data_IF_169312161198
#
_entry.id   IF_169312161198
#
_cell.length_a   1.000
_cell.length_b   1.000
_cell.length_c   1.000
_cell.angle_alpha   90.00
_cell.angle_beta   90.00
_cell.angle_gamma   90.00
#
_symmetry.space_group_name_H-M   'P 1'
#
loop_
_entity.id
_entity.type
_entity.pdbx_description
1 polymer ?
#
# COMPACT_ATOMS: atom_id res chain seq x y z
N UNK A 1 26.16 -15.19 -32.89
CA UNK A 1 25.07 -15.56 -32.82
C UNK A 1 25.63 -16.62 -31.65
N UNK A 2 25.28 -16.80 -30.32
CA UNK A 2 25.27 -17.47 -29.49
C UNK A 2 24.59 -19.08 -29.60
N UNK A 3 25.59 -20.58 -29.44
CA UNK A 3 24.86 -21.02 -29.81
C UNK A 3 24.00 -22.06 -28.91
N UNK A 4 22.89 -21.99 -29.32
CA UNK A 4 21.79 -21.98 -27.66
C UNK A 4 22.10 -23.94 -27.60
N UNK A 5 22.20 -24.12 -26.34
CA UNK A 5 22.40 -25.49 -25.84
C UNK A 5 21.53 -26.27 -26.66
N UNK A 6 22.02 -27.72 -26.59
CA UNK A 6 21.50 -28.81 -27.30
C UNK A 6 19.76 -28.59 -26.40
N UNK A 7 19.19 -29.29 -26.89
CA UNK A 7 17.37 -29.11 -26.08
C UNK A 7 17.61 -30.97 -25.71
N UNK A 8 17.49 -31.26 -24.62
CA UNK A 8 16.94 -32.91 -23.65
C UNK A 8 15.88 -33.06 -24.13
N UNK A 9 15.36 -34.18 -23.68
CA UNK A 9 13.87 -34.83 -23.97
C UNK A 9 12.87 -33.92 -23.65
N UNK A 10 13.46 -33.72 -21.71
CA UNK A 10 12.75 -33.25 -20.84
C UNK A 10 11.93 -31.70 -21.33
N UNK A 11 13.66 -30.96 -22.10
CA UNK A 11 12.91 -29.41 -22.42
C UNK A 11 12.30 -29.86 -23.83
N UNK A 12 12.29 -30.71 -24.68
CA UNK A 12 11.01 -31.01 -25.68
C UNK A 12 9.63 -31.16 -25.46
N UNK A 13 9.59 -31.68 -24.12
CA UNK A 13 8.72 -32.40 -23.99
C UNK A 13 7.62 -30.43 -23.25
N UNK A 14 8.53 -29.95 -22.76
CA UNK A 14 8.28 -28.63 -22.00
C UNK A 14 7.77 -27.53 -23.10
N UNK A 15 8.31 -27.64 -24.23
CA UNK A 15 7.88 -26.68 -25.21
C UNK A 15 6.87 -27.16 -25.91
N UNK A 16 6.76 -28.74 -25.71
CA UNK A 16 5.31 -29.05 -26.47
C UNK A 16 3.88 -28.89 -25.22
N UNK A 17 4.15 -29.00 -24.37
CA UNK A 17 3.37 -28.15 -23.03
C UNK A 17 3.30 -26.81 -23.11
N UNK A 18 3.90 -26.16 -23.74
CA UNK A 18 4.22 -24.36 -23.64
C UNK A 18 3.11 -24.55 -25.31
N UNK A 19 3.41 -25.04 -26.29
CA UNK A 19 2.63 -25.35 -27.52
C UNK A 19 1.48 -25.61 -27.39
N UNK A 20 0.92 -26.36 -26.50
CA UNK A 20 -0.50 -26.82 -26.10
C UNK A 20 -1.43 -25.75 -25.63
N UNK A 21 0.16 -24.66 -24.39
CA UNK A 21 -1.12 -23.65 -23.33
C UNK A 21 -1.29 -22.64 -24.54
N UNK A 22 -0.40 -22.19 -25.58
CA UNK A 22 -0.52 -20.80 -26.19
C UNK A 22 -1.53 -21.78 -27.31
N UNK A 23 -1.24 -22.47 -27.81
CA UNK A 23 -2.78 -22.98 -28.65
C UNK A 23 -4.46 -22.81 -28.12
N UNK A 24 -4.23 -23.43 -26.74
CA UNK A 24 -5.45 -23.25 -26.24
C UNK A 24 -6.05 -21.49 -25.90
N UNK A 25 -5.36 -20.41 -25.80
CA UNK A 25 -5.48 -19.47 -25.40
C UNK A 25 -5.16 -18.41 -26.26
N UNK A 26 -5.22 -18.55 -27.94
CA UNK A 26 -5.01 -18.06 -28.75
C UNK A 26 -5.76 -16.60 -28.73
N UNK A 27 -6.05 -15.75 -28.30
CA UNK A 27 -6.45 -14.56 -27.68
C UNK A 27 -5.82 -13.88 -27.09
N UNK A 28 -5.16 -14.88 -26.36
CA UNK A 28 -4.40 -13.90 -25.55
C UNK A 28 -2.87 -12.99 -25.43
N UNK A 29 -2.19 -13.78 -26.85
CA UNK A 29 -0.90 -13.89 -27.61
C UNK A 29 -0.94 -12.54 -27.22
N UNK A 30 0.70 -11.68 -26.61
CA UNK A 30 1.33 -11.06 -26.45
C UNK A 30 0.68 -9.65 -25.53
N UNK A 31 -0.61 -9.50 -25.26
CA UNK A 31 -0.91 -8.88 -23.92
C UNK A 31 -0.74 -9.22 -22.72
N UNK A 32 0.82 -8.21 -22.06
CA UNK A 32 1.58 -8.36 -20.85
C UNK A 32 1.04 -6.77 -20.53
N UNK A 33 0.33 -6.81 -20.31
CA UNK A 33 -0.18 -5.45 -19.76
C UNK A 33 0.41 -5.15 -18.28
N UNK A 34 0.74 -6.07 -17.48
CA UNK A 34 1.46 -5.73 -16.29
C UNK A 34 2.82 -5.57 -16.35
N UNK A 35 3.69 -4.31 -16.03
CA UNK A 35 5.19 -4.17 -15.95
C UNK A 35 5.85 -5.13 -15.22
N UNK A 36 5.21 -5.78 -14.40
CA UNK A 36 6.23 -6.65 -13.34
C UNK A 36 6.17 -8.36 -14.27
N UNK A 37 5.03 -8.31 -14.89
CA UNK A 37 4.49 -9.60 -15.55
C UNK A 37 5.72 -9.56 -16.47
N UNK A 38 5.99 -8.77 -17.81
CA UNK A 38 6.43 -8.64 -18.70
C UNK A 38 8.20 -8.80 -18.27
N UNK A 39 8.66 -7.66 -16.94
CA UNK A 39 10.37 -8.25 -16.89
C UNK A 39 10.09 -9.71 -16.32
N UNK A 40 9.38 -10.15 -15.70
CA UNK A 40 9.89 -11.96 -15.29
C UNK A 40 10.31 -12.23 -16.49
N UNK A 41 8.65 -12.24 -17.60
CA UNK A 41 8.29 -12.67 -18.61
C UNK A 41 9.80 -13.09 -19.64
N UNK A 42 10.54 -11.43 -19.57
CA UNK A 42 12.16 -11.28 -20.42
C UNK A 42 12.90 -12.12 -19.45
N UNK A 43 13.14 -12.52 -18.49
CA UNK A 43 13.90 -13.26 -17.47
C UNK A 43 13.76 -14.67 -18.00
N UNK A 44 12.84 -14.98 -18.00
CA UNK A 44 12.15 -16.60 -18.79
C UNK A 44 13.16 -17.28 -19.72
N UNK A 45 13.58 -15.64 -20.63
CA UNK A 45 14.06 -16.27 -22.16
C UNK A 45 15.42 -16.92 -21.60
N UNK A 46 16.15 -16.37 -20.22
CA UNK A 46 17.71 -17.09 -19.82
C UNK A 46 17.27 -18.49 -19.74
N UNK A 47 16.41 -19.30 -19.14
CA UNK A 47 15.86 -20.74 -18.69
C UNK A 47 16.00 -20.97 -19.84
N UNK A 48 15.99 -22.99 -19.82
CA UNK A 48 15.56 -23.39 -21.06
C UNK A 48 14.08 -24.15 -20.56
N UNK A 49 14.09 -24.94 -21.59
CA UNK A 49 12.05 -24.37 -21.48
C UNK A 49 11.17 -25.29 -20.18
N UNK A 50 12.44 -26.26 -19.97
CA UNK A 50 11.83 -27.55 -18.77
C UNK A 50 11.83 -26.18 -17.28
N UNK A 51 12.75 -25.43 -16.87
CA UNK A 51 13.12 -24.84 -16.05
C UNK A 51 12.08 -23.63 -16.06
N UNK A 52 12.11 -22.84 -17.11
CA UNK A 52 10.75 -22.00 -17.24
C UNK A 52 9.71 -22.45 -17.01
N UNK A 53 9.57 -23.52 -17.54
CA UNK A 53 7.83 -23.59 -16.50
C UNK A 53 8.43 -23.65 -15.12
N UNK A 54 8.79 -23.88 -14.55
CA UNK A 54 8.86 -23.96 -13.20
C UNK A 54 9.15 -23.01 -12.47
N UNK A 55 9.79 -21.92 -13.10
CA UNK A 55 9.99 -20.39 -13.20
C UNK A 55 9.13 -19.97 -12.80
N UNK A 56 8.08 -20.24 -13.73
CA UNK A 56 6.65 -19.65 -14.43
C UNK A 56 5.61 -19.47 -13.42
N UNK A 57 5.88 -20.81 -12.83
CA UNK A 57 5.10 -21.52 -11.58
C UNK A 57 5.64 -21.03 -10.31
N UNK A 58 6.36 -21.29 -9.97
CA UNK A 58 7.34 -20.57 -8.83
C UNK A 58 6.72 -19.02 -8.66
N UNK A 59 6.74 -17.90 -9.39
CA UNK A 59 6.50 -16.90 -9.27
C UNK A 59 4.96 -16.95 -9.45
N UNK A 60 4.46 -17.78 -9.89
CA UNK A 60 2.73 -17.29 -9.76
C UNK A 60 2.64 -17.72 -8.36
N UNK A 61 2.90 -18.67 -7.88
CA UNK A 61 2.96 -19.21 -6.31
C UNK A 61 2.87 -18.22 -5.46
N UNK A 62 4.23 -17.49 -5.97
CA UNK A 62 4.83 -15.69 -5.16
C UNK A 62 3.83 -15.10 -4.98
N UNK A 63 3.24 -14.81 -6.21
CA UNK A 63 2.09 -13.80 -6.29
C UNK A 63 0.74 -13.95 -5.79
N UNK A 64 0.42 -15.38 -5.74
CA UNK A 64 -0.79 -15.83 -4.83
C UNK A 64 -0.27 -15.35 -3.45
N UNK A 65 0.71 -16.17 -2.72
CA UNK A 65 0.98 -15.79 -1.58
C UNK A 65 1.04 -14.74 -1.03
N UNK A 66 1.19 -13.51 -2.16
CA UNK A 66 1.45 -11.93 -1.91
C UNK A 66 0.33 -11.65 -1.43
N UNK A 67 -1.01 -11.98 -2.76
CA UNK A 67 -1.96 -11.43 -2.30
C UNK A 67 -2.62 -11.92 -1.65
N UNK A 68 -3.07 -13.35 -1.14
CA UNK A 68 -3.25 -14.23 0.39
C UNK A 68 -3.08 -13.65 1.17
N UNK A 69 -1.83 -13.04 1.57
CA UNK A 69 -1.03 -11.87 2.80
C UNK A 69 -1.83 -10.78 2.46
N UNK A 70 -2.47 -10.06 1.43
CA UNK A 70 -2.96 -8.98 1.43
C UNK A 70 -4.43 -9.10 1.74
N UNK A 71 -4.45 -9.59 1.61
CA UNK A 71 -6.32 -10.24 1.91
C UNK A 71 -6.45 -10.85 3.50
N UNK A 72 -5.68 -11.19 4.01
CA UNK A 72 -5.23 -11.43 5.71
C UNK A 72 -5.26 -9.79 5.96
N UNK A 73 -4.45 -8.94 5.60
CA UNK A 73 -4.15 -7.77 6.26
C UNK A 73 -5.34 -6.74 5.90
N UNK A 74 -6.41 -6.75 4.90
CA UNK A 74 -7.22 -6.77 4.65
C UNK A 74 -8.43 -6.96 5.36
N UNK A 75 -8.46 -7.99 6.02
CA UNK A 75 -9.48 -8.73 6.50
C UNK A 75 -9.40 -7.56 8.33
N UNK A 76 -7.83 -7.82 8.87
CA UNK A 76 -7.70 -7.36 9.89
C UNK A 76 -7.92 -6.04 9.67
N UNK A 77 -7.79 -5.28 8.91
CA UNK A 77 -8.30 -3.79 8.69
C UNK A 77 -9.57 -3.65 8.92
N UNK A 78 -10.27 -4.24 8.14
CA UNK A 78 -11.30 -4.37 8.08
C UNK A 78 -12.31 -4.59 9.53
N UNK A 79 -11.46 -5.51 10.58
CA UNK A 79 -11.80 -5.90 11.88
C UNK A 79 -11.75 -4.52 12.41
N UNK A 80 -10.67 -3.75 12.10
CA UNK A 80 -10.20 -2.95 12.73
C UNK A 80 -10.95 -1.17 12.70
N UNK A 81 -11.77 -1.21 11.38
CA UNK A 81 -12.56 -0.62 10.89
C UNK A 81 -13.74 -0.46 11.62
N UNK A 82 -14.57 -1.61 11.67
CA UNK A 82 -15.35 -1.97 12.70
C UNK A 82 -15.57 -2.10 14.21
N UNK A 83 -14.16 -1.86 14.85
CA UNK A 83 -14.32 -1.62 16.08
C UNK A 83 -13.89 -0.20 16.51
N UNK A 84 -13.37 0.51 15.52
CA UNK A 84 -13.02 1.97 15.84
C UNK A 84 -14.49 2.88 15.29
N UNK A 85 -15.31 1.93 14.68
CA UNK A 85 -16.67 2.57 14.68
C UNK A 85 -17.50 2.03 15.99
N UNK A 86 -16.95 1.03 16.65
CA UNK A 86 -18.01 1.21 17.96
C UNK A 86 -17.29 1.18 19.10
N UNK A 87 -16.22 1.48 18.99
CA UNK A 87 -15.34 2.23 20.30
C UNK A 87 -14.32 3.60 19.53
N UNK A 88 -14.52 4.90 19.12
CA UNK A 88 -13.57 5.96 19.13
C UNK A 88 -12.73 5.75 20.12
N UNK A 89 -11.43 6.23 19.44
CA UNK A 89 -10.78 6.55 20.76
C UNK A 89 -10.34 8.15 20.50
N UNK A 90 -10.51 8.51 21.70
CA UNK A 90 -10.64 9.41 22.09
C UNK A 90 -8.92 10.79 22.82
N UNK A 91 -8.56 11.61 22.69
CA UNK A 91 -7.14 12.58 23.33
C UNK A 91 -7.31 11.86 24.92
N UNK A 92 -5.98 11.57 25.10
CA UNK A 92 -6.13 11.19 26.75
C UNK A 92 -7.37 9.72 26.98
N UNK A 93 -8.14 9.38 26.02
CA UNK A 93 -8.97 7.82 26.51
C UNK A 93 -9.94 8.49 27.09
N UNK A 94 -10.40 9.73 27.16
CA UNK A 94 -11.63 10.16 27.20
C UNK A 94 -12.60 10.96 26.92
N UNK A 95 -14.16 10.95 26.73
CA UNK A 95 -15.13 11.74 25.84
C UNK A 95 -15.36 12.59 27.39
N UNK A 96 -16.06 13.69 27.31
CA UNK A 96 -16.60 14.84 27.93
C UNK A 96 -16.16 15.31 28.68
N UNK A 97 -16.85 15.68 30.10
CA UNK A 97 -16.35 16.62 31.37
C UNK A 97 -15.16 15.75 31.96
N UNK A 98 -14.60 14.67 32.17
CA UNK A 98 -13.85 13.44 32.80
C UNK A 98 -12.52 14.29 31.64
N UNK A 99 -12.85 14.22 30.28
CA UNK A 99 -11.63 14.34 29.27
C UNK A 99 -11.28 15.72 29.00
N UNK A 100 -12.51 16.53 29.36
CA UNK A 100 -12.16 18.42 29.26
C UNK A 100 -11.31 18.44 30.96
N UNK A 101 -11.36 17.90 31.75
CA UNK A 101 -10.88 17.94 32.88
C UNK A 101 -9.24 17.43 32.75
N UNK A 102 -9.10 16.29 32.51
CA UNK A 102 -7.53 15.99 32.33
C UNK A 102 -6.71 16.20 31.09
N UNK A 103 -7.86 16.94 30.24
CA UNK A 103 -6.78 17.46 28.96
C UNK A 103 -6.42 19.15 29.77
N UNK A 104 -7.51 19.73 30.71
CA UNK A 104 -6.76 20.80 31.31
C UNK A 104 -5.77 20.90 32.05
N UNK A 105 -5.60 19.69 32.77
CA UNK A 105 -4.09 19.54 34.05
C UNK A 105 -3.29 19.12 33.13
N UNK A 106 -3.40 18.37 32.15
CA UNK A 106 -1.83 18.14 31.39
C UNK A 106 -1.92 19.29 30.21
N UNK A 107 -2.60 19.75 30.11
CA UNK A 107 -2.08 21.36 29.28
C UNK A 107 -1.58 22.11 30.34
N UNK A 108 -2.13 22.24 31.28
CA UNK A 108 -1.69 22.79 32.82
C UNK A 108 0.10 22.31 32.72
N UNK A 109 0.42 21.15 32.84
CA UNK A 109 1.51 21.13 33.13
C UNK A 109 2.57 21.59 31.85
N UNK A 110 1.57 21.10 30.75
CA UNK A 110 2.45 21.62 29.29
C UNK A 110 2.64 23.24 29.12
N UNK A 111 2.37 23.40 30.38
CA UNK A 111 2.36 25.10 29.79
C UNK A 111 1.75 25.90 28.68
N UNK A 112 0.50 24.80 27.65
CA UNK A 112 -0.29 25.30 26.76
C UNK A 112 -1.61 25.49 27.34
N UNK A 113 -1.90 25.82 28.51
CA UNK A 113 -3.60 26.35 28.93
C UNK A 113 -4.46 26.35 27.40
N UNK A 114 -3.89 27.86 26.33
CA UNK A 114 -4.87 27.61 25.15
C UNK A 114 -5.10 26.10 24.73
N UNK A 115 -4.40 25.35 24.21
CA UNK A 115 -4.63 23.80 23.81
C UNK A 115 -5.64 22.98 24.71
N UNK A 116 -5.84 23.30 25.95
CA UNK A 116 -6.63 22.92 26.58
C UNK A 116 -8.20 22.63 26.05
N UNK A 117 -8.92 23.25 25.40
CA UNK A 117 -10.75 23.10 24.97
C UNK A 117 -10.11 21.97 23.63
N UNK A 118 -9.15 21.65 22.52
CA UNK A 118 -8.74 21.04 22.20
C UNK A 118 -8.49 19.39 22.12
N UNK A 119 -9.69 18.44 20.98
CA UNK A 119 -9.06 17.31 21.33
C UNK A 119 -9.27 16.68 19.69
N UNK A 120 -9.28 15.34 19.95
CA UNK A 120 -9.19 14.72 18.90
C UNK A 120 -9.74 12.95 18.73
N UNK A 121 -10.78 12.87 18.27
CA UNK A 121 -11.41 11.40 17.89
C UNK A 121 -10.96 11.01 16.84
N UNK A 122 -10.56 9.42 17.27
CA UNK A 122 -10.36 8.44 16.30
C UNK A 122 -11.05 7.70 15.67
N UNK A 123 -11.97 7.52 14.29
CA UNK A 123 -13.27 6.98 14.03
C UNK A 123 -13.04 6.21 12.66
N UNK A 124 -13.69 5.64 12.80
CA UNK A 124 -13.74 4.94 11.09
C UNK A 124 -13.89 5.79 9.85
N UNK A 125 -14.41 7.05 9.71
CA UNK A 125 -13.64 7.73 9.20
C UNK A 125 -12.21 8.54 8.85
N UNK A 126 -11.99 8.62 9.97
CA UNK A 126 -10.47 9.35 10.58
C UNK A 126 -10.25 9.41 11.59
N UNK A 127 -9.20 10.43 11.33
CA UNK A 127 -9.04 11.30 12.67
C UNK A 127 -9.51 12.81 12.76
N UNK A 128 -10.56 13.00 13.35
CA UNK A 128 -11.16 14.22 13.70
C UNK A 128 -10.39 15.31 14.38
N UNK A 129 -9.91 16.43 14.46
CA UNK A 129 -9.74 17.21 15.57
C UNK A 129 -10.65 18.22 15.60
N UNK A 130 -10.86 18.38 17.03
CA UNK A 130 -11.26 19.78 17.09
C UNK A 130 -11.09 20.58 18.21
N UNK A 131 -11.23 21.43 17.13
CA UNK A 131 -10.33 23.08 18.01
C UNK A 131 -12.01 23.93 18.02
N UNK A 132 -12.35 24.34 18.78
CA UNK A 132 -13.39 24.89 19.08
C UNK A 132 -13.18 27.00 19.48
N UNK A 133 -12.17 27.35 19.24
CA UNK A 133 -11.86 28.19 19.46
C UNK A 133 -10.94 28.76 17.95
N UNK A 134 -10.98 27.82 16.88
CA UNK A 134 -10.19 28.45 15.79
C UNK A 134 -11.01 28.79 15.00
N UNK A 135 -11.22 29.06 13.68
CA UNK A 135 -11.52 29.56 12.72
C UNK A 135 -12.36 28.42 11.79
N UNK A 136 -11.66 27.51 11.72
CA UNK A 136 -12.14 25.74 11.30
C UNK A 136 -12.34 25.22 12.70
N UNK A 137 -13.29 24.78 12.99
CA UNK A 137 -13.45 23.89 14.43
C UNK A 137 -13.24 22.89 14.22
N UNK A 138 -13.69 21.65 12.92
CA UNK A 138 -13.58 20.77 12.78
C UNK A 138 -12.57 20.13 11.83
N UNK A 139 -11.63 19.42 11.81
CA UNK A 139 -11.25 18.73 10.57
C UNK A 139 -10.77 17.73 10.27
N UNK A 140 -11.40 16.68 9.47
CA UNK A 140 -11.07 15.08 9.31
C UNK A 140 -9.38 14.84 8.76
N UNK A 141 -8.97 14.45 8.98
CA UNK A 141 -7.68 13.57 8.48
C UNK A 141 -7.59 12.21 8.36
N UNK A 142 -7.18 12.27 7.10
CA UNK A 142 -7.34 10.94 6.42
C UNK A 142 -5.71 10.34 6.23
N UNK A 143 -5.00 8.79 6.12
CA UNK A 143 -4.41 8.73 5.56
C UNK A 143 -3.41 9.26 4.37
N UNK A 144 -4.59 9.58 3.30
CA UNK A 144 -4.18 10.19 2.29
C UNK A 144 -3.40 11.29 2.20
N UNK A 145 -4.24 12.38 2.86
CA UNK A 145 -3.76 13.56 3.49
C UNK A 145 -2.49 13.56 4.05
N UNK A 146 -2.10 12.61 4.68
CA UNK A 146 -0.59 12.73 5.26
C UNK A 146 0.39 12.04 4.12
N UNK A 147 -0.04 10.90 3.34
CA UNK A 147 0.57 10.36 2.27
C UNK A 147 1.24 11.57 1.03
N UNK A 148 -0.27 12.11 0.62
CA UNK A 148 0.27 12.95 -0.34
C UNK A 148 0.80 14.74 0.31
N UNK A 149 1.24 14.67 1.52
CA UNK A 149 1.67 15.27 2.23
C UNK A 149 1.19 16.94 2.34
N UNK A 150 -0.71 16.94 2.27
CA UNK A 150 -1.65 18.15 2.36
C UNK A 150 -1.39 18.39 3.95
N UNK A 151 -1.09 17.75 5.33
CA UNK A 151 -1.18 17.23 6.03
C UNK A 151 0.09 16.84 7.16
N UNK A 152 0.66 17.73 7.94
CA UNK A 152 1.71 16.44 8.40
C UNK A 152 1.33 16.56 10.30
N UNK A 153 1.37 15.56 10.55
CA UNK A 153 0.83 14.84 11.65
C UNK A 153 2.28 15.10 12.62
N UNK A 154 2.88 15.93 13.55
CA UNK A 154 4.03 15.78 14.76
C UNK A 154 3.66 15.65 16.51
N UNK A 155 4.99 15.81 17.06
CA UNK A 155 5.28 15.97 18.32
C UNK A 155 5.70 17.41 18.53
N UNK A 156 4.92 18.03 19.28
CA UNK A 156 5.58 19.22 19.99
C UNK A 156 5.84 18.84 21.64
N UNK A 157 7.13 18.68 22.13
CA UNK A 157 7.52 18.45 23.77
C UNK A 157 7.14 19.77 24.23
N UNK A 158 6.56 19.71 25.53
CA UNK A 158 6.58 20.94 26.46
C UNK A 158 8.28 21.91 26.30
N UNK A 159 8.04 22.87 26.43
CA UNK A 159 9.11 24.10 25.69
C UNK A 159 10.08 23.61 27.23
N UNK A 160 9.89 24.20 28.36
CA UNK A 160 10.54 23.49 29.22
C UNK A 160 11.55 22.56 29.20
N UNK A 161 10.72 21.12 28.42
CA UNK A 161 11.70 19.89 28.68
C UNK A 161 12.59 20.10 27.04
N UNK A 162 12.91 20.99 26.26
CA UNK A 162 13.31 20.88 25.39
C UNK A 162 14.81 21.06 25.63
N UNK A 163 15.48 21.88 26.34
CA UNK A 163 17.13 21.90 26.65
C UNK A 163 17.33 20.69 26.84
N UNK A 164 16.76 19.91 27.96
CA UNK A 164 16.92 18.42 28.84
C UNK A 164 16.69 17.14 27.25
N UNK A 165 15.79 17.57 26.51
CA UNK A 165 15.67 16.42 25.29
C UNK A 165 16.70 16.65 24.34
N UNK A 166 17.29 18.04 24.21
CA UNK A 166 18.27 18.66 23.01
C UNK A 166 19.65 17.78 23.59
N UNK A 167 19.89 18.03 24.47
CA UNK A 167 20.56 17.42 25.35
C UNK A 167 21.00 16.07 25.41
N UNK A 168 19.69 15.07 25.68
CA UNK A 168 19.75 13.67 25.48
C UNK A 168 20.07 13.25 24.11
N UNK A 169 19.39 14.30 23.24
CA UNK A 169 19.34 13.98 21.99
C UNK A 169 21.18 13.31 21.34
N UNK A 170 21.76 14.73 22.01
CA UNK A 170 23.02 14.59 21.79
C UNK A 170 23.73 13.68 22.46
N UNK A 171 23.68 12.74 23.56
CA UNK A 171 23.98 11.63 23.45
C UNK A 171 23.37 10.45 22.82
N UNK A 172 23.02 10.70 21.90
CA UNK A 172 22.05 9.57 21.10
C UNK A 172 21.33 8.59 22.19
N UNK A 173 20.88 9.14 22.88
CA UNK A 173 19.76 8.63 24.02
C UNK A 173 18.19 8.97 23.15
N UNK A 174 17.29 8.07 22.85
CA UNK A 174 15.86 8.44 22.22
C UNK A 174 15.22 8.27 23.56
N UNK A 175 15.06 9.59 23.70
CA UNK A 175 14.03 9.63 24.57
C UNK A 175 12.48 10.39 24.03
N UNK A 176 11.70 9.39 24.47
CA UNK A 176 10.50 9.80 24.52
C UNK A 176 9.72 10.73 25.62
N UNK A 177 9.15 11.21 25.23
CA UNK A 177 8.50 12.72 26.04
C UNK A 177 6.90 12.11 26.65
N UNK A 178 7.14 12.28 27.75
CA UNK A 178 6.22 11.33 28.76
C UNK A 178 5.11 12.76 28.36
N UNK A 179 4.77 13.69 28.19
CA UNK A 179 3.74 14.55 27.70
C UNK A 179 4.07 15.62 26.98
N UNK A 180 3.25 16.17 25.78
CA UNK A 180 3.52 16.97 25.23
C UNK A 180 2.02 17.11 24.26
N UNK A 181 1.94 17.50 23.26
CA UNK A 181 1.30 17.94 22.00
C UNK A 181 1.47 17.53 20.83
N UNK A 182 0.25 16.62 20.28
CA UNK A 182 -0.04 16.36 19.21
C UNK A 182 -0.48 17.46 18.24
N UNK A 183 0.34 17.90 17.27
CA UNK A 183 0.39 19.13 16.20
C UNK A 183 0.14 18.23 14.83
N UNK A 184 -1.11 19.23 14.10
CA UNK A 184 -1.36 19.13 12.80
C UNK A 184 -0.97 20.01 12.37
N UNK A 185 0.00 19.97 11.29
CA UNK A 185 0.91 21.28 10.67
C UNK A 185 0.18 21.16 9.27
N UNK A 186 0.32 22.57 8.32
CA UNK A 186 0.43 22.85 6.66
C UNK A 186 1.88 22.44 6.33
N UNK A 187 2.20 21.26 5.89
CA UNK A 187 3.62 21.55 4.90
C UNK A 187 3.91 22.28 4.57
N UNK A 188 5.23 22.62 4.70
CA UNK A 188 6.21 23.90 4.03
C UNK A 188 5.99 25.00 4.81
N UNK A 189 4.47 25.84 4.92
CA UNK A 189 4.20 26.71 5.56
C UNK A 189 4.74 26.60 6.72
N UNK A 190 4.52 25.43 7.61
CA UNK A 190 4.94 25.41 9.07
C UNK A 190 3.66 25.89 10.13
N UNK A 191 2.63 26.37 9.45
CA UNK A 191 1.75 26.69 10.02
C UNK A 191 0.93 25.67 11.36
N UNK A 192 0.56 25.91 12.91
CA UNK A 192 0.27 24.85 13.23
C UNK A 192 -1.75 25.03 13.19
N UNK A 193 -2.20 24.34 12.50
CA UNK A 193 -3.15 23.93 12.35
C UNK A 193 -3.81 23.54 13.45
N UNK A 194 -3.62 22.52 14.30
CA UNK A 194 -4.63 22.48 15.68
C UNK A 194 -3.22 21.46 16.45
N UNK A 195 -3.55 21.98 17.51
CA UNK A 195 -2.79 21.03 18.48
C UNK A 195 -3.83 20.55 20.21
N UNK A 196 -3.08 19.21 20.28
CA UNK A 196 -4.18 18.43 21.17
C UNK A 196 -3.11 17.38 21.98
N UNK A 197 -3.07 18.27 23.75
CA UNK A 197 -2.08 17.32 24.57
C UNK A 197 -2.55 16.17 24.98
N UNK A 198 -1.28 15.35 24.83
CA UNK A 198 -1.16 13.97 24.99
C UNK A 198 -0.21 13.36 26.16
N UNK A 199 -0.32 12.38 26.52
CA UNK A 199 0.18 11.38 27.61
C UNK A 199 0.98 10.65 26.87
N UNK A 200 2.54 10.36 26.65
CA UNK A 200 3.00 10.05 25.52
C UNK A 200 3.06 10.32 24.04
N UNK A 201 2.66 11.10 23.51
CA UNK A 201 2.38 11.74 22.27
C UNK A 201 3.31 11.39 21.15
N UNK A 202 4.46 10.71 21.73
CA UNK A 202 5.57 9.58 20.29
C UNK A 202 4.70 8.56 19.85
N UNK A 203 3.76 7.68 21.38
CA UNK A 203 3.67 6.49 21.36
C UNK A 203 2.00 6.67 20.46
N UNK A 204 1.23 7.53 20.60
CA UNK A 204 -0.03 7.94 20.43
C UNK A 204 -0.29 8.10 18.86
N UNK A 205 0.79 9.15 18.35
CA UNK A 205 1.03 9.43 17.02
C UNK A 205 1.63 7.99 16.09
N UNK A 206 2.14 7.34 16.57
CA UNK A 206 2.32 6.17 15.99
C UNK A 206 1.31 5.27 16.03
N UNK A 207 0.79 4.84 17.07
CA UNK A 207 -0.71 4.31 17.04
C UNK A 207 -1.66 4.77 15.54
N UNK A 208 -2.00 6.41 15.83
CA UNK A 208 -3.18 6.73 15.21
C UNK A 208 -2.56 6.54 13.39
N UNK A 209 -1.63 6.99 13.14
CA UNK A 209 -0.90 6.33 12.06
C UNK A 209 -0.73 5.14 11.50
N UNK A 210 -1.09 4.15 12.35
CA UNK A 210 -1.13 2.71 12.22
C UNK A 210 -2.80 2.26 11.89
N UNK A 211 -3.40 3.21 12.61
CA UNK A 211 -5.08 3.31 12.56
C UNK A 211 -5.51 3.55 11.67
N UNK A 212 -4.81 5.04 10.82
CA UNK A 212 -5.40 5.39 9.60
C UNK A 212 -5.00 4.77 8.49
N UNK A 213 -3.62 4.28 8.60
CA UNK A 213 -3.14 3.17 7.52
C UNK A 213 -3.89 2.00 6.60
N UNK A 214 -4.47 1.22 8.40
CA UNK A 214 -5.34 0.44 8.50
C UNK A 214 -6.52 0.37 7.72
N UNK A 215 -7.85 1.63 8.14
CA UNK A 215 -8.74 2.49 7.61
C UNK A 215 -8.52 2.86 6.23
N UNK A 216 -7.34 3.13 5.76
CA UNK A 216 -7.36 3.20 4.52
C UNK A 216 -6.63 1.85 3.27
N UNK A 217 -6.48 1.26 4.15
CA UNK A 217 -5.96 -0.51 3.57
C UNK A 217 -7.91 -0.85 3.78
N UNK A 218 -8.72 -0.96 4.52
CA UNK A 218 -9.78 -1.36 4.45
C UNK A 218 -11.24 -0.39 3.76
N UNK A 219 -10.54 0.89 3.29
CA UNK A 219 -11.38 1.53 2.16
C UNK A 219 -11.07 1.15 0.53
N UNK A 220 -9.62 0.66 0.62
CA UNK A 220 -9.50 0.35 -0.42
C UNK A 220 -8.85 -1.37 -0.50
N UNK A 221 -9.38 -2.27 -0.25
CA UNK A 221 -8.52 -3.74 -0.33
C UNK A 221 -7.74 -4.58 -1.01
N UNK A 222 -7.93 -3.75 -2.16
CA UNK A 222 -7.32 -4.34 -3.66
C UNK A 222 -6.11 -3.51 -4.27
N UNK A 223 -5.93 -2.18 -3.32
CA UNK A 223 -4.95 -1.47 -3.65
C UNK A 223 -3.39 -1.83 -4.06
N UNK A 224 -3.19 -2.93 -3.63
CA UNK A 224 -2.00 -3.30 -3.66
C UNK A 224 -2.06 -5.19 -3.92
N UNK A 225 -3.22 -5.42 -4.38
CA UNK A 225 -3.03 -6.73 -5.10
C UNK A 225 -2.80 -6.99 -6.53
N UNK A 226 -2.06 -8.11 -6.25
CA UNK A 226 -1.25 -8.49 -7.88
C UNK A 226 -1.91 -8.86 -8.67
N UNK A 227 -2.24 -8.50 -10.19
CA UNK A 227 -2.85 -9.46 -10.95
C UNK A 227 -2.26 -11.02 -11.11
N UNK A 228 -2.62 -12.23 -11.09
CA UNK A 228 -2.20 -13.23 -10.97
C UNK A 228 -1.46 -13.66 -12.33
N UNK A 229 -0.81 -13.76 -13.23
CA UNK A 229 -0.58 -13.56 -14.00
C UNK A 229 -0.93 -15.53 -14.71
N UNK A 230 -1.10 -15.40 -15.59
CA UNK A 230 -1.36 -16.40 -16.50
C UNK A 230 -0.58 -17.24 -17.11
N UNK A 231 -0.18 -18.50 -17.43
CA UNK A 231 1.22 -19.57 -17.84
C UNK A 231 1.05 -18.57 -19.66
N UNK A 232 0.20 -18.72 -20.27
CA UNK A 232 0.20 -17.95 -21.56
C UNK A 232 0.78 -16.92 -21.43
N UNK A 233 0.99 -15.25 -20.53
CA UNK A 233 1.33 -14.49 -20.77
C UNK A 233 2.87 -14.19 -20.66
N UNK A 234 3.82 -15.42 -20.10
CA UNK A 234 4.97 -15.81 -20.12
C UNK A 234 5.43 -16.13 -21.14
N UNK A 235 4.71 -17.30 -21.92
CA UNK A 235 5.24 -17.78 -22.61
C UNK A 235 5.16 -17.29 -24.63
N UNK A 236 4.38 -16.29 -24.84
CA UNK A 236 3.85 -15.94 -25.71
C UNK A 236 5.24 -15.65 -26.55
N UNK A 237 5.90 -14.75 -25.70
CA UNK A 237 7.72 -14.17 -26.71
C UNK A 237 8.58 -15.44 -26.49
N UNK A 238 8.15 -16.72 -25.52
CA UNK A 238 8.80 -17.83 -25.25
C UNK A 238 9.01 -18.43 -26.57
N UNK A 239 8.06 -18.98 -27.19
CA UNK A 239 8.30 -19.88 -28.04
C UNK A 239 8.85 -19.27 -29.55
N UNK A 240 8.92 -17.31 -29.39
CA UNK A 240 9.31 -17.09 -30.92
C UNK A 240 11.08 -17.24 -30.68
N UNK A 241 11.96 -17.39 -29.63
CA UNK A 241 12.69 -17.53 -29.12
C UNK A 241 13.59 -18.65 -29.10
N UNK A 242 12.91 -19.87 -28.39
CA UNK A 242 13.61 -21.07 -28.64
C UNK A 242 12.19 -22.25 -29.53
N UNK A 243 11.92 -22.00 -29.92
CA UNK A 243 11.00 -23.25 -31.34
C UNK A 243 11.50 -22.28 -32.44
N UNK A 244 12.15 -22.57 -33.04
CA UNK A 244 12.15 -22.05 -34.69
C UNK A 244 10.90 -23.09 -35.84
N UNK A 245 10.43 -24.15 -35.12
CA UNK A 245 9.45 -24.59 -36.00
C UNK A 245 7.91 -23.82 -36.10
N UNK A 246 7.53 -23.08 -34.92
CA UNK A 246 6.99 -22.17 -34.30
C UNK A 246 6.74 -20.69 -35.13
N UNK A 247 8.20 -19.90 -35.82
CA UNK A 247 8.26 -19.83 -36.82
C UNK A 247 7.74 -19.75 -37.80
N UNK A 248 6.95 -21.07 -38.51
CA UNK A 248 7.14 -21.62 -39.80
C UNK A 248 5.39 -21.29 -39.56
N UNK A 249 4.86 -21.09 -38.91
CA UNK A 249 3.43 -20.84 -38.59
C UNK A 249 2.87 -19.58 -38.60
N UNK A 250 3.11 -18.62 -39.31
CA UNK A 250 2.06 -17.17 -39.11
C UNK A 250 0.59 -17.22 -38.72
N UNK A 251 0.68 -15.89 -37.64
CA UNK A 251 -0.91 -16.48 -37.13
C UNK A 251 -1.52 -16.42 -38.06
N UNK A 252 -2.62 -17.68 -37.40
CA UNK A 252 -3.93 -17.85 -38.58
C UNK A 252 -4.39 -16.65 -38.81
N UNK A 253 -4.07 -16.37 -40.48
CA UNK A 253 -4.77 -15.36 -41.29
C UNK A 253 -6.13 -14.93 -40.89
N UNK A 254 -6.29 -13.80 -40.46
CA UNK A 254 -7.96 -13.42 -40.12
C UNK A 254 -8.72 -13.89 -41.20
N UNK A 255 -9.43 -14.20 -41.85
CA UNK A 255 -10.17 -14.66 -42.63
C UNK A 255 -11.10 -13.39 -41.73
N UNK A 256 -10.53 -12.28 -42.92
CA UNK A 256 -11.91 -11.06 -43.69
C UNK A 256 -12.39 -11.78 -44.16
N UNK A 257 -13.48 -11.81 -43.61
CA UNK A 257 -14.62 -12.31 -44.87
C UNK A 257 -14.08 -11.31 -46.06
N UNK A 258 -14.10 -11.61 -47.33
CA UNK A 258 -13.97 -11.03 -48.41
C UNK A 258 -15.87 -10.87 -48.40
N UNK A 259 -16.73 -9.77 -47.94
CA UNK A 259 -17.68 -9.43 -48.47
C UNK A 259 -17.99 -9.38 -50.02
N UNK A 260 -17.48 -10.17 -50.87
CA UNK A 260 -17.76 -9.48 -52.35
C UNK A 260 -18.40 -10.80 -52.99
N UNK A 261 -19.73 -10.98 -52.61
CA UNK A 261 -21.05 -11.11 -53.99
C UNK A 261 -22.03 -10.09 -53.35
N UNK A 262 -22.08 -9.40 -53.97
CA UNK A 262 -23.39 -9.51 -54.94
C UNK A 262 -24.75 -8.86 -54.51
N UNK A 263 -24.91 -7.60 -54.93
CA UNK A 263 -25.74 -6.51 -55.11
C UNK A 263 -25.98 -5.54 -56.29
N UNK A 264 -26.71 -5.69 -57.33
CA UNK A 264 -26.90 -4.94 -57.98
C UNK A 264 -26.36 -4.06 -59.12
#
# INVERSE_FOLDING_TARGET
>A
MATKPELTDTDRKALKQIRELLRKYPAQYGRLDDPLTQRYAQELLHFRPSEAIVKAEEFRQEVKARNDQEEELAAAAEQRRAELRARPIYSLGYAGLIGVLLRSFVASINWTPLSSPNWYELTDRGLIVHTPLANVTERVVTHRDLQEKRLELGVNPPVYLDRLIGFLKQLRINYRTPWGQITLREPGSGVVLAEVVEIRPDEKLAQIRADLAALHRAADPYANHLILPKLVDFFSYYIDEWDDEYRLYPPLATEVAENTSEEA
#
